data_IF_227911588749
#
_entry.id   IF_227911588749
#
_cell.length_a   1.000
_cell.length_b   1.000
_cell.length_c   1.000
_cell.angle_alpha   90.00
_cell.angle_beta   90.00
_cell.angle_gamma   90.00
#
_symmetry.space_group_name_H-M   'P 1'
#
loop_
_entity.id
_entity.type
_entity.pdbx_description
1 polymer ?
#
# COMPACT_ATOMS: atom_id res chain seq x y z
N UNK A 1 15.46 22.52 20.91
CA UNK A 1 15.32 23.07 19.85
C UNK A 1 16.21 22.69 18.65
N UNK A 2 15.98 22.43 17.05
CA UNK A 2 16.08 21.93 16.24
C UNK A 2 16.97 20.59 16.15
N UNK A 3 16.20 19.31 16.27
CA UNK A 3 17.00 18.56 15.28
C UNK A 3 16.28 18.65 14.09
N UNK A 4 17.32 19.33 13.36
CA UNK A 4 17.39 19.40 12.10
C UNK A 4 17.29 17.87 11.02
N UNK A 5 15.73 17.22 10.90
CA UNK A 5 16.28 16.04 9.92
C UNK A 5 17.11 16.08 8.66
N UNK A 6 18.13 15.65 8.70
CA UNK A 6 19.13 15.30 7.59
C UNK A 6 18.62 14.00 6.66
N UNK A 7 17.73 14.34 5.97
CA UNK A 7 17.47 13.48 4.66
C UNK A 7 18.48 13.35 3.92
N UNK A 8 18.96 11.97 3.67
CA UNK A 8 20.61 12.02 2.83
C UNK A 8 19.71 11.47 1.52
N UNK A 9 20.39 12.29 0.38
CA UNK A 9 20.09 12.14 -0.82
C UNK A 9 20.33 10.83 -1.63
N UNK A 10 19.93 9.86 -1.57
CA UNK A 10 20.79 8.88 -2.42
C UNK A 10 19.01 8.64 -3.87
N UNK A 11 19.74 9.16 -5.02
CA UNK A 11 19.06 8.79 -6.24
C UNK A 11 18.91 7.72 -6.49
N UNK A 12 17.90 6.63 -6.68
CA UNK A 12 17.90 5.49 -7.38
C UNK A 12 16.96 6.03 -8.50
N UNK A 13 17.78 5.67 -9.69
CA UNK A 13 17.18 5.82 -11.23
C UNK A 13 15.70 5.45 -11.66
N UNK A 14 14.77 6.19 -11.82
CA UNK A 14 13.34 6.06 -11.95
C UNK A 14 13.72 5.23 -13.74
N UNK A 15 13.43 3.89 -13.65
CA UNK A 15 13.19 3.28 -14.75
C UNK A 15 11.42 2.93 -15.28
N UNK A 16 10.82 3.21 -16.62
CA UNK A 16 9.48 3.11 -16.74
C UNK A 16 9.48 2.00 -17.16
N UNK A 17 8.51 1.20 -16.68
CA UNK A 17 8.31 -0.80 -16.67
C UNK A 17 7.11 -0.38 -17.55
N UNK A 18 7.07 -0.70 -18.84
CA UNK A 18 5.58 -1.37 -19.59
C UNK A 18 5.17 -2.65 -19.18
N UNK A 19 4.36 -2.32 -17.65
CA UNK A 19 3.86 -3.63 -17.39
C UNK A 19 2.39 -3.32 -18.32
N UNK A 20 2.13 -4.16 -19.79
CA UNK A 20 0.80 -4.31 -19.90
C UNK A 20 -0.38 -4.31 -20.07
N UNK A 21 -1.12 -2.83 -19.79
CA UNK A 21 -2.37 -2.74 -19.15
C UNK A 21 -2.58 -1.76 -18.35
N UNK A 22 -1.20 -0.49 -18.35
CA UNK A 22 -1.18 0.94 -17.55
C UNK A 22 -0.05 1.23 -17.87
N UNK A 23 0.21 2.52 -18.02
CA UNK A 23 1.24 3.33 -17.87
C UNK A 23 1.56 3.47 -16.83
N UNK A 24 2.60 2.93 -16.02
CA UNK A 24 3.28 2.63 -14.77
C UNK A 24 4.20 4.06 -14.52
N UNK A 25 3.62 5.02 -14.10
CA UNK A 25 4.18 6.45 -13.67
C UNK A 25 5.67 6.35 -12.88
N UNK A 26 5.63 5.19 -11.75
CA UNK A 26 7.29 4.86 -10.85
C UNK A 26 6.82 3.67 -10.57
N UNK A 27 8.23 3.11 -9.97
CA UNK A 27 8.38 1.94 -10.18
C UNK A 27 9.40 1.98 -8.80
N UNK A 28 9.53 1.11 -7.78
CA UNK A 28 10.06 1.55 -6.72
C UNK A 28 10.24 -0.30 -6.29
N UNK A 29 12.02 -0.59 -5.96
CA UNK A 29 12.41 -1.42 -5.63
C UNK A 29 12.34 -1.00 -3.72
N UNK A 30 12.29 -2.15 -3.00
CA UNK A 30 12.29 -1.95 -1.41
C UNK A 30 13.46 -2.02 -0.95
N UNK A 31 14.13 -1.98 0.06
CA UNK A 31 14.99 -2.06 0.87
C UNK A 31 15.34 -3.60 0.97
N UNK A 32 14.83 -4.68 0.84
CA UNK A 32 14.67 -6.08 0.64
C UNK A 32 15.15 -6.59 -0.47
N UNK A 33 15.02 -5.93 -1.84
CA UNK A 33 15.96 -6.14 -3.45
C UNK A 33 15.20 -7.06 -3.67
N UNK A 34 13.79 -7.56 -3.08
CA UNK A 34 12.70 -8.87 -3.10
C UNK A 34 11.39 -8.18 -3.86
N UNK A 35 10.82 -6.93 -3.04
CA UNK A 35 9.67 -6.42 -2.93
C UNK A 35 9.97 -5.05 -4.21
N UNK A 36 9.00 -5.12 -4.99
CA UNK A 36 8.50 -4.30 -5.83
C UNK A 36 6.97 -3.74 -5.89
N UNK A 37 7.32 -2.21 -5.89
CA UNK A 37 5.95 -1.20 -5.94
C UNK A 37 5.63 -0.30 -7.33
N UNK A 38 4.62 -0.54 -7.81
CA UNK A 38 4.08 -0.47 -9.29
C UNK A 38 3.06 0.81 -8.76
N UNK A 39 3.35 1.90 -9.25
CA UNK A 39 1.97 3.12 -9.53
C UNK A 39 1.75 3.07 -10.93
N UNK A 40 0.45 2.36 -10.74
CA UNK A 40 -0.62 2.23 -12.06
C UNK A 40 -1.45 3.21 -12.07
N UNK A 41 -2.02 3.80 -13.17
CA UNK A 41 -2.60 4.17 -14.01
C UNK A 41 -3.59 3.65 -14.29
N UNK A 42 -5.06 3.33 -14.19
CA UNK A 42 -5.86 2.59 -14.60
C UNK A 42 -6.77 3.66 -15.58
N UNK A 43 -6.13 4.08 -16.84
CA UNK A 43 -7.77 4.89 -17.40
C UNK A 43 -8.65 3.81 -18.02
N UNK A 44 -10.07 4.59 -17.30
CA UNK A 44 -11.35 3.75 -17.58
C UNK A 44 -11.57 4.24 -19.75
N UNK A 45 -12.38 3.94 -20.80
CA UNK A 45 -12.21 4.72 -21.39
C UNK A 45 -13.41 5.75 -21.06
N UNK A 46 -14.09 5.74 -19.97
CA UNK A 46 -15.27 6.63 -19.65
C UNK A 46 -14.88 7.92 -18.51
N UNK A 47 -13.73 8.55 -18.90
CA UNK A 47 -13.17 9.38 -18.23
C UNK A 47 -13.12 8.84 -16.48
N UNK A 48 -12.79 8.03 -15.97
CA UNK A 48 -12.23 7.30 -15.02
C UNK A 48 -10.97 7.17 -14.84
N UNK A 49 -10.02 7.77 -14.50
CA UNK A 49 -8.56 7.49 -14.21
C UNK A 49 -8.73 7.09 -12.69
N UNK A 50 -8.04 5.89 -12.45
CA UNK A 50 -7.82 5.22 -11.19
C UNK A 50 -6.72 4.69 -11.03
N UNK A 51 -6.13 5.53 -9.72
CA UNK A 51 -4.44 5.01 -9.52
C UNK A 51 -4.63 4.20 -8.51
N UNK A 52 -3.33 3.23 -8.77
CA UNK A 52 -3.49 2.09 -7.93
C UNK A 52 -2.03 1.53 -7.67
N UNK A 53 -1.50 1.24 -6.67
CA UNK A 53 -0.10 0.83 -6.13
C UNK A 53 -0.14 -0.47 -6.18
N UNK A 54 0.67 -0.98 -6.75
CA UNK A 54 0.83 -2.45 -7.31
C UNK A 54 1.80 -3.02 -6.27
N UNK A 55 1.48 -4.30 -4.95
CA UNK A 55 3.18 -4.59 -4.76
C UNK A 55 3.58 -6.20 -4.55
N UNK A 56 4.69 -5.97 -5.04
CA UNK A 56 4.89 -7.48 -5.76
C UNK A 56 5.95 -7.86 -4.47
N UNK A 57 6.15 -8.99 -4.01
CA UNK A 57 6.83 -10.08 -2.98
C UNK A 57 7.96 -10.78 -4.08
N UNK A 58 8.92 -11.33 -3.17
CA UNK A 58 10.18 -12.21 -4.24
C UNK A 58 9.73 -12.18 -5.52
N UNK A 59 10.19 -11.04 -5.75
CA UNK A 59 10.41 -10.64 -7.29
C UNK A 59 11.98 -11.27 -7.93
N UNK A 60 11.97 -12.48 -8.18
CA UNK A 60 13.24 -12.68 -8.77
C UNK A 60 13.60 -11.76 -10.14
N UNK A 61 14.80 -11.23 -10.03
CA UNK A 61 15.33 -10.25 -11.27
C UNK A 61 15.78 -11.07 -12.44
N UNK A 62 16.27 -12.26 -12.15
CA UNK A 62 16.85 -13.10 -13.17
C UNK A 62 15.74 -14.55 -13.87
N UNK A 63 14.44 -13.96 -12.95
CA UNK A 63 13.48 -15.23 -13.56
C UNK A 63 12.54 -14.39 -15.06
N UNK A 64 12.15 -14.89 -15.62
CA UNK A 64 11.43 -14.32 -17.05
C UNK A 64 9.84 -13.90 -16.37
N UNK A 65 9.37 -12.74 -16.79
CA UNK A 65 7.96 -12.25 -16.58
C UNK A 65 7.48 -13.27 -16.75
N UNK A 66 6.86 -14.67 -16.09
CA UNK A 66 5.87 -15.42 -15.94
C UNK A 66 4.77 -14.36 -15.55
N UNK A 67 3.45 -14.84 -15.26
CA UNK A 67 2.50 -14.04 -14.80
C UNK A 67 2.23 -13.50 -13.50
N UNK A 68 3.43 -12.33 -12.97
CA UNK A 68 3.22 -12.15 -11.56
C UNK A 68 2.35 -11.58 -11.26
N UNK A 69 1.34 -12.17 -10.12
CA UNK A 69 0.33 -11.49 -9.64
C UNK A 69 0.85 -10.81 -8.37
N UNK A 70 0.26 -9.98 -8.41
CA UNK A 70 0.91 -8.50 -7.19
C UNK A 70 0.43 -9.26 -6.17
N UNK A 71 1.26 -9.12 -4.85
CA UNK A 71 0.67 -9.83 -3.52
C UNK A 71 -0.35 -9.02 -3.06
N UNK A 72 -0.02 -7.94 -3.01
CA UNK A 72 -1.75 -6.97 -3.04
C UNK A 72 -1.53 -5.26 -3.60
N UNK A 73 -3.08 -5.20 -3.57
CA UNK A 73 -3.33 -4.17 -3.82
C UNK A 73 -3.66 -2.89 -3.07
N UNK A 74 -3.03 -1.30 -3.45
CA UNK A 74 -3.35 -0.38 -2.44
C UNK A 74 -4.18 0.43 -3.87
N UNK A 75 -5.38 1.48 -3.67
CA UNK A 75 -6.07 1.04 -2.06
C UNK A 75 -6.87 -0.02 -2.20
N UNK A 76 -7.21 -0.95 -1.05
CA UNK A 76 -8.22 -2.59 -0.77
C UNK A 76 -9.37 -2.47 -0.09
N UNK A 77 -10.20 -3.35 0.60
CA UNK A 77 -10.96 -3.25 1.58
C UNK A 77 -10.90 -3.19 2.39
N UNK A 78 -9.47 -3.40 3.64
CA UNK A 78 -8.85 -2.94 4.24
C UNK A 78 -8.13 -1.89 4.92
N UNK A 79 -7.74 -1.42 3.41
CA UNK A 79 -6.77 -0.25 3.11
C UNK A 79 -8.18 1.11 2.04
N UNK A 80 -9.16 1.28 2.98
CA UNK A 80 -9.64 1.85 2.26
C UNK A 80 -9.08 3.91 2.03
N UNK A 81 -9.40 4.51 1.47
CA UNK A 81 -9.12 5.73 1.39
C UNK A 81 -10.39 6.93 1.46
N UNK A 82 -11.46 6.44 1.14
CA UNK A 82 -12.33 7.30 1.22
C UNK A 82 -12.69 8.45 2.05
N UNK A 83 -11.63 8.23 3.36
CA UNK A 83 -11.91 9.41 4.34
C UNK A 83 -11.04 10.73 4.03
N UNK A 84 -10.45 10.53 3.36
CA UNK A 84 -9.60 11.42 2.34
C UNK A 84 -10.26 12.53 1.46
N UNK A 85 -11.60 11.94 0.50
CA UNK A 85 -12.18 12.42 -0.41
C UNK A 85 -13.45 13.29 0.43
N UNK A 86 -13.80 13.15 1.52
CA UNK A 86 -14.78 14.04 2.67
C UNK A 86 -15.16 15.75 1.99
N UNK A 87 -13.53 16.26 1.68
CA UNK A 87 -13.30 17.72 1.32
C UNK A 87 -13.25 17.60 -0.21
N UNK A 88 -13.32 17.27 -1.19
CA UNK A 88 -13.12 17.47 -2.49
C UNK A 88 -14.14 16.46 -3.25
N UNK A 89 -15.52 17.49 -3.67
CA UNK A 89 -16.38 17.47 -3.96
C UNK A 89 -16.74 17.13 -5.58
N UNK A 90 -15.15 16.88 -6.50
CA UNK A 90 -15.11 16.25 -7.79
C UNK A 90 -14.11 16.08 -8.08
N UNK A 91 -13.00 16.28 -7.70
CA UNK A 91 -11.65 15.66 -7.97
C UNK A 91 -11.28 14.19 -7.83
N UNK A 92 -11.29 13.42 -8.47
CA UNK A 92 -10.36 12.14 -9.14
C UNK A 92 -9.04 11.85 -8.50
N UNK A 93 -9.46 11.55 -7.03
CA UNK A 93 -7.64 11.29 -6.40
C UNK A 93 -6.79 10.38 -6.97
N UNK A 94 -5.91 11.02 -7.20
CA UNK A 94 -4.82 10.03 -8.43
C UNK A 94 -3.34 10.22 -7.53
N UNK A 95 -2.82 8.93 -7.75
CA UNK A 95 -1.82 9.00 -6.49
C UNK A 95 -0.72 9.40 -7.84
N UNK A 96 0.30 10.59 -7.19
CA UNK A 96 1.49 11.30 -8.00
C UNK A 96 2.74 10.78 -7.62
N UNK A 97 3.46 10.28 -6.39
CA UNK A 97 4.45 10.12 -5.53
C UNK A 97 4.17 8.71 -4.87
N UNK A 98 4.94 7.97 -4.72
CA UNK A 98 5.29 7.05 -3.96
C UNK A 98 6.45 6.83 -3.55
N UNK A 99 7.00 6.42 -1.89
CA UNK A 99 8.17 6.55 -1.40
C UNK A 99 7.47 5.15 -0.82
N UNK A 100 8.53 4.50 -0.21
CA UNK A 100 8.96 3.55 0.79
C UNK A 100 10.25 3.32 1.70
N UNK A 101 10.51 3.55 2.62
CA UNK A 101 11.12 3.33 3.89
C UNK A 101 11.12 2.22 4.81
N UNK A 102 11.48 1.49 5.43
CA UNK A 102 11.38 0.77 6.39
C UNK A 102 9.97 -0.38 6.16
N UNK A 103 9.92 -0.82 5.19
CA UNK A 103 8.48 -1.25 4.91
C UNK A 103 7.45 -0.47 5.16
N UNK A 104 7.65 1.02 5.65
CA UNK A 104 6.37 2.20 5.90
C UNK A 104 6.03 3.21 4.36
N UNK A 105 5.29 2.70 3.98
CA UNK A 105 4.58 3.10 2.50
C UNK A 105 4.20 4.28 2.84
N UNK A 106 4.41 5.43 1.54
CA UNK A 106 3.86 6.85 2.15
C UNK A 106 3.79 7.34 0.32
N UNK A 107 2.70 8.08 0.15
CA UNK A 107 1.78 8.39 -1.04
C UNK A 107 1.57 9.20 -0.89
N UNK A 108 1.72 10.29 -2.05
CA UNK A 108 1.56 11.78 -2.65
C UNK A 108 -0.11 11.64 -3.37
N UNK A 109 -0.53 12.53 -2.97
CA UNK A 109 -2.14 12.47 -4.14
C UNK A 109 -1.97 13.72 -4.43
N UNK A 110 -2.95 13.62 -5.86
CA UNK A 110 -2.69 14.61 -6.80
C UNK A 110 -3.56 16.26 -5.90
N UNK A 111 -4.21 16.29 -4.98
CA UNK A 111 -4.55 16.97 -4.25
C UNK A 111 -3.37 17.62 -3.22
N UNK A 112 -2.35 17.44 -3.25
CA UNK A 112 -1.40 17.34 -1.91
C UNK A 112 -1.30 16.76 -0.70
N UNK A 113 -2.27 16.14 -0.81
CA UNK A 113 -2.51 15.43 0.21
C UNK A 113 -1.34 13.99 0.66
N UNK A 114 -1.00 13.48 1.49
CA UNK A 114 0.19 12.53 1.95
C UNK A 114 -0.75 11.61 3.03
N UNK A 115 -0.85 10.30 2.30
CA UNK A 115 -0.96 8.99 3.60
C UNK A 115 0.44 8.36 3.52
N UNK A 116 0.11 7.89 4.78
CA UNK A 116 1.46 7.20 5.20
C UNK A 116 0.71 5.74 5.55
N UNK A 117 1.42 4.87 4.98
CA UNK A 117 1.42 3.27 5.35
C UNK A 117 1.85 2.71 6.36
N UNK A 118 1.93 2.99 7.63
CA UNK A 118 3.30 2.08 8.30
C UNK A 118 3.05 0.76 8.42
N UNK A 119 4.42 -0.12 8.20
CA UNK A 119 4.44 -1.59 8.59
C UNK A 119 3.39 -1.82 9.97
N UNK A 120 3.06 -2.94 9.91
CA UNK A 120 2.35 -3.29 10.90
C UNK A 120 2.95 -4.99 11.34
N UNK A 121 3.16 -4.89 12.23
CA UNK A 121 3.28 -6.67 12.92
C UNK A 121 2.57 -7.26 12.39
N UNK A 122 3.15 -8.73 12.38
CA UNK A 122 2.14 -9.94 12.04
C UNK A 122 1.10 -10.00 12.96
N UNK A 123 -0.41 -10.47 12.16
CA UNK A 123 -1.51 -10.68 13.19
C UNK A 123 -2.19 -8.97 12.95
N UNK A 124 -1.76 -7.77 12.42
CA UNK A 124 -2.25 -6.56 12.51
C UNK A 124 -2.24 -5.93 10.94
N UNK A 125 -3.30 -5.57 10.47
CA UNK A 125 -3.43 -4.71 8.65
C UNK A 125 -3.43 -3.19 9.69
N UNK A 126 -2.67 -3.05 8.51
CA UNK A 126 -3.31 -1.33 8.20
C UNK A 126 -4.32 -0.55 7.61
N UNK A 127 -5.29 0.22 8.77
CA UNK A 127 -6.79 0.33 8.09
C UNK A 127 -6.64 1.89 8.45
N UNK A 128 -7.53 2.57 8.17
CA UNK A 128 -7.51 3.88 8.02
C UNK A 128 -9.02 4.39 9.20
N UNK A 129 -8.41 5.00 10.08
CA UNK A 129 -9.23 5.32 11.64
C UNK A 129 -9.23 6.04 12.09
N UNK A 130 -9.67 7.55 11.04
CA UNK A 130 -9.33 8.59 11.50
C UNK A 130 -8.47 9.63 10.66
N UNK A 131 -8.90 10.70 10.30
CA UNK A 131 -7.62 11.70 9.73
C UNK A 131 -7.28 12.28 10.93
N UNK A 132 -5.54 12.49 10.88
CA UNK A 132 -5.27 13.44 12.47
C UNK A 132 -5.49 14.79 12.05
N UNK A 133 -5.62 15.16 13.04
CA UNK A 133 -5.81 16.83 12.68
C UNK A 133 -5.29 17.80 11.89
N UNK A 134 -4.21 16.94 11.50
CA UNK A 134 -3.13 17.55 10.11
C UNK A 134 -3.97 17.47 8.83
N UNK A 135 -4.16 18.45 8.61
CA UNK A 135 -5.46 18.62 7.24
C UNK A 135 -5.01 17.93 5.80
N UNK A 136 -3.69 17.76 5.70
CA UNK A 136 -3.40 16.96 4.64
C UNK A 136 -2.97 15.73 5.19
N UNK A 137 -2.35 15.27 5.83
CA UNK A 137 -1.37 14.10 6.40
C UNK A 137 -2.23 13.22 7.14
N UNK A 138 -2.48 11.76 6.68
CA UNK A 138 -3.51 10.94 6.88
C UNK A 138 -2.67 9.69 7.22
N UNK A 139 -2.73 9.22 8.07
CA UNK A 139 -1.74 7.88 8.73
C UNK A 139 -2.99 6.53 8.98
N UNK A 140 -2.80 5.45 8.11
CA UNK A 140 -3.16 4.38 8.48
C UNK A 140 -2.99 3.75 9.57
N UNK A 141 -3.69 3.49 10.98
CA UNK A 141 -3.09 2.98 12.24
C UNK A 141 -3.40 1.39 12.17
N UNK A 142 -2.38 0.53 12.65
CA UNK A 142 -2.50 -0.64 12.69
C UNK A 142 -3.80 -0.74 13.76
N UNK A 143 -4.32 -2.26 13.01
CA UNK A 143 -5.09 -3.20 13.78
C UNK A 143 -5.69 -4.75 13.57
N UNK A 144 -6.16 -5.33 14.46
CA UNK A 144 -5.77 -6.60 14.41
C UNK A 144 -6.66 -6.61 13.46
N UNK A 145 -6.33 -8.12 12.63
CA UNK A 145 -6.93 -8.76 11.64
C UNK A 145 -8.54 -9.39 12.00
N UNK A 146 -9.52 -9.43 11.39
CA UNK A 146 -10.86 -9.30 11.58
C UNK A 146 -11.19 -10.86 11.20
N UNK A 147 -12.31 -11.38 11.52
CA UNK A 147 -12.68 -12.60 11.35
C UNK A 147 -12.67 -13.32 10.57
N UNK A 148 -11.66 -14.04 10.21
CA UNK A 148 -11.90 -15.01 9.13
C UNK A 148 -10.73 -14.73 8.26
N UNK A 149 -10.22 -13.57 8.92
CA UNK A 149 -8.74 -13.09 8.31
C UNK A 149 -7.19 -13.49 9.17
N UNK A 150 -6.41 -13.38 8.35
CA UNK A 150 -4.82 -13.43 9.30
C UNK A 150 -4.02 -13.31 8.91
N UNK A 151 -2.60 -12.44 9.08
CA UNK A 151 -1.45 -12.25 8.39
C UNK A 151 -0.33 -13.00 8.89
N UNK A 152 0.36 -13.91 8.97
CA UNK A 152 1.53 -14.06 9.23
C UNK A 152 3.00 -13.63 8.97
N UNK A 153 3.19 -12.32 8.10
CA UNK A 153 4.13 -11.70 7.90
C UNK A 153 3.96 -10.14 8.37
N UNK A 154 4.58 -9.81 8.74
CA UNK A 154 5.05 -8.22 8.96
C UNK A 154 5.19 -7.11 7.72
N UNK A 155 4.28 -5.96 7.72
CA UNK A 155 4.43 -5.18 6.85
C UNK A 155 3.44 -4.12 6.49
N UNK A 156 2.90 -3.33 5.61
CA UNK A 156 2.12 -2.57 5.07
C UNK A 156 1.09 -3.31 4.81
N UNK A 157 1.00 -4.59 4.33
CA UNK A 157 -0.04 -5.17 3.51
C UNK A 157 -1.42 -5.54 4.10
N UNK A 158 -2.58 -6.17 3.66
CA UNK A 158 -3.75 -6.47 4.42
C UNK A 158 -3.81 -7.56 5.12
N UNK A 159 -4.88 -8.16 5.89
CA UNK A 159 -4.20 -9.51 6.17
C UNK A 159 -5.80 -9.99 5.56
N UNK A 160 -4.90 -11.36 4.99
CA UNK A 160 -5.39 -12.71 3.84
C UNK A 160 -6.45 -13.56 4.69
N UNK A 161 -7.70 -13.97 3.84
CA UNK A 161 -8.70 -14.26 4.19
C UNK A 161 -8.32 -15.93 4.84
N UNK A 162 -8.65 -16.72 5.89
CA UNK A 162 -8.31 -17.74 6.16
C UNK A 162 -8.83 -19.05 5.14
N UNK A 163 -8.38 -19.78 4.87
CA UNK A 163 -8.41 -21.46 3.97
C UNK A 163 -10.01 -21.56 4.81
N UNK A 164 -10.13 -22.14 3.73
CA UNK A 164 -11.36 -22.89 3.92
C UNK A 164 -11.36 -23.52 4.96
N UNK A 165 -12.55 -24.07 5.89
CA UNK A 165 -12.54 -24.72 7.26
C UNK A 165 -11.27 -24.35 8.21
N UNK A 166 -11.10 -23.37 8.71
CA UNK A 166 -10.40 -22.56 9.47
C UNK A 166 -10.33 -20.98 9.47
N UNK A 167 -10.98 -20.57 10.86
CA UNK A 167 -11.09 -19.10 11.21
C UNK A 167 -10.22 -19.01 12.57
N UNK A 168 -10.23 -17.30 12.76
CA UNK A 168 -9.67 -16.84 13.56
C UNK A 168 -11.10 -15.79 14.06
N UNK A 169 -11.13 -15.62 16.19
CA UNK A 169 -12.09 -14.90 16.27
C UNK A 169 -11.94 -13.29 16.29
N UNK A 170 -10.69 -12.90 15.30
CA UNK A 170 -10.83 -11.58 15.29
C UNK A 170 -10.89 -10.34 16.33
N UNK A 171 -10.97 -10.96 17.36
CA UNK A 171 -10.58 -10.18 18.74
C UNK A 171 -9.12 -9.97 18.99
N UNK A 172 -8.30 -10.50 18.32
CA UNK A 172 -7.02 -10.63 18.77
C UNK A 172 -5.95 -10.39 17.47
N UNK A 173 -4.64 -10.24 17.53
CA UNK A 173 -4.14 -10.36 15.66
C UNK A 173 -3.65 -11.80 16.13
N UNK A 174 -3.79 -12.27 14.69
CA UNK A 174 -4.02 -13.63 14.50
C UNK A 174 -3.26 -13.51 13.35
N UNK A 175 -2.01 -14.62 13.65
CA UNK A 175 -0.51 -14.48 12.64
C UNK A 175 -1.42 -15.82 11.98
N UNK A 176 -2.06 -17.21 12.31
CA UNK A 176 -2.55 -18.25 11.48
C UNK A 176 -3.92 -18.13 11.84
N UNK A 177 -4.70 -19.12 11.34
CA UNK A 177 -6.15 -19.57 11.08
C UNK A 177 -5.86 -21.05 11.80
N UNK A 178 -7.31 -21.17 12.62
CA UNK A 178 -7.53 -22.36 13.10
C UNK A 178 -8.14 -23.39 12.80
N UNK A 179 -8.77 -24.71 12.58
CA UNK A 179 -9.85 -25.18 12.58
C UNK A 179 -11.02 -24.77 13.32
#
# INVERSE_FOLDING_TARGET
GNEEVRFISNFIQMSEFDVWNGFGRSVLWLEDDETLAILVLKSSSYNSSQSEIQIYKNVDRNRSPGSIIPSFIIPNNQQTLDGIHRWTSSLKLTFRHIRIHSNNILIQLSNGHIVYIPSSNAGFCSRQLLSNNARNFHVLQSKPCVSGTYKNISGPGPCTICPSGTQNNGTRPSIQCQP
#
